data_IF_259671292384
#
_entry.id   IF_259671292384
#
_cell.length_a   1.000
_cell.length_b   1.000
_cell.length_c   1.000
_cell.angle_alpha   90.00
_cell.angle_beta   90.00
_cell.angle_gamma   90.00
#
_symmetry.space_group_name_H-M   'P 1'
#
loop_
_entity.id
_entity.type
_entity.pdbx_description
1 polymer ?
#
# COMPACT_ATOMS: atom_id res chain seq x y z
N UNK A 1 58.53 11.70 -1.09
CA UNK A 1 58.80 12.36 -1.86
C UNK A 1 56.96 12.36 -2.20
N UNK A 2 56.47 13.44 -2.20
CA UNK A 2 54.71 13.41 -2.26
C UNK A 2 54.81 14.36 -3.82
N UNK A 3 53.91 13.46 -4.54
CA UNK A 3 53.73 13.60 -6.29
C UNK A 3 52.47 14.86 -5.95
N UNK A 4 52.50 15.99 -5.52
CA UNK A 4 51.33 16.68 -5.75
C UNK A 4 51.52 17.61 -7.06
N UNK A 5 52.31 17.52 -7.96
CA UNK A 5 52.25 18.16 -9.44
C UNK A 5 51.43 17.21 -10.21
N UNK A 6 51.98 15.80 -9.82
CA UNK A 6 51.36 15.19 -10.80
C UNK A 6 49.83 14.85 -11.46
N UNK A 7 49.42 14.92 -12.84
CA UNK A 7 48.18 14.87 -13.13
C UNK A 7 47.24 13.64 -12.32
N UNK A 8 47.76 12.83 -12.74
CA UNK A 8 46.84 11.77 -12.80
C UNK A 8 47.79 10.25 -12.27
N UNK A 9 47.22 9.68 -11.39
CA UNK A 9 47.87 8.70 -11.03
C UNK A 9 49.14 7.49 -11.49
N UNK A 10 48.12 7.78 -13.02
CA UNK A 10 48.98 6.46 -14.16
C UNK A 10 49.66 7.22 -14.72
N UNK A 11 50.16 8.42 -14.44
CA UNK A 11 51.53 9.21 -14.83
C UNK A 11 52.68 9.13 -14.05
N UNK A 12 52.59 8.72 -12.58
CA UNK A 12 53.45 8.49 -11.66
C UNK A 12 54.64 7.23 -12.19
N UNK A 13 55.44 7.34 -12.13
CA UNK A 13 56.85 6.80 -12.64
C UNK A 13 56.58 5.34 -12.15
N UNK A 14 56.76 4.22 -12.54
CA UNK A 14 56.44 2.35 -12.10
C UNK A 14 57.94 2.08 -10.76
N UNK A 15 58.95 3.52 -10.83
CA UNK A 15 60.13 3.41 -9.99
C UNK A 15 59.53 3.87 -8.52
N UNK A 16 58.88 4.96 -8.71
CA UNK A 16 58.12 5.68 -7.56
C UNK A 16 57.00 4.90 -7.04
N UNK A 17 56.27 4.09 -8.15
CA UNK A 17 55.38 2.98 -7.35
C UNK A 17 56.35 1.84 -6.66
N UNK A 18 57.54 1.52 -6.94
CA UNK A 18 58.19 0.38 -6.13
C UNK A 18 59.23 1.04 -4.96
N UNK A 19 59.26 2.31 -4.84
CA UNK A 19 59.52 2.71 -3.86
C UNK A 19 58.77 2.82 -2.85
N UNK A 20 57.38 2.99 -3.11
CA UNK A 20 56.21 3.38 -1.99
C UNK A 20 55.96 1.81 -1.44
N UNK A 21 56.10 1.06 -2.57
CA UNK A 21 56.18 -0.32 -2.25
C UNK A 21 56.92 -1.40 -1.10
N UNK A 22 58.17 -0.48 -1.49
CA UNK A 22 59.62 -1.09 -0.42
C UNK A 22 59.43 -0.19 1.04
N UNK A 23 58.58 1.03 1.02
CA UNK A 23 58.93 1.75 2.33
C UNK A 23 57.49 1.58 3.10
N UNK A 24 56.44 0.72 2.17
CA UNK A 24 55.18 -0.35 2.67
C UNK A 24 55.88 -1.69 3.48
N UNK A 25 56.56 -2.15 2.38
CA UNK A 25 56.69 -3.77 3.20
C UNK A 25 58.09 -3.28 4.79
N UNK A 26 58.67 -2.23 4.26
CA UNK A 26 59.72 -1.70 5.51
C UNK A 26 58.63 -1.49 7.06
N UNK A 27 57.60 -0.99 6.66
CA UNK A 27 56.77 -0.42 7.81
C UNK A 27 55.70 -1.64 8.09
N UNK A 28 55.66 -2.37 7.08
CA UNK A 28 54.36 -3.52 7.72
C UNK A 28 55.01 -4.65 7.54
N UNK A 29 54.78 -5.34 8.84
CA UNK A 29 55.38 -7.33 8.22
C UNK A 29 54.47 -7.83 7.40
N UNK A 30 54.33 -8.77 6.64
CA UNK A 30 53.72 -9.78 6.24
C UNK A 30 52.47 -9.63 5.21
N UNK A 31 53.40 -8.13 4.50
CA UNK A 31 52.99 -8.09 2.65
C UNK A 31 53.68 -9.05 1.69
N UNK A 32 52.64 -9.76 1.21
CA UNK A 32 52.62 -10.52 -0.01
C UNK A 32 52.92 -9.68 -0.72
N UNK A 33 53.72 -9.97 -2.39
CA UNK A 33 53.49 -9.80 -3.28
C UNK A 33 52.04 -9.85 -4.55
N UNK A 34 51.23 -10.64 -4.09
CA UNK A 34 50.06 -10.82 -4.87
C UNK A 34 49.31 -9.84 -4.56
N UNK A 35 49.48 -9.21 -3.41
CA UNK A 35 48.43 -8.10 -2.90
C UNK A 35 48.88 -6.43 -3.53
N UNK A 36 50.22 -6.62 -4.01
CA UNK A 36 50.75 -5.00 -4.45
C UNK A 36 50.24 -4.77 -4.97
N UNK A 37 49.20 -5.52 -6.10
CA UNK A 37 48.31 -4.64 -7.24
C UNK A 37 46.77 -3.97 -6.73
N UNK A 38 46.55 -4.67 -5.45
CA UNK A 38 45.07 -3.84 -5.16
C UNK A 38 46.02 -2.92 -4.10
N UNK A 39 46.68 -3.16 -3.23
CA UNK A 39 47.32 -1.88 -2.68
C UNK A 39 47.92 -0.62 -3.36
N UNK A 40 48.42 -1.03 -4.74
CA UNK A 40 48.91 0.49 -5.16
C UNK A 40 47.69 1.13 -5.55
N UNK A 41 46.78 0.45 -6.22
CA UNK A 41 45.42 1.00 -6.79
C UNK A 41 44.40 1.41 -5.23
N UNK A 42 44.70 0.88 -4.23
CA UNK A 42 44.10 1.67 -2.73
C UNK A 42 45.01 2.84 -2.78
N UNK A 43 46.36 2.84 -2.90
CA UNK A 43 46.78 3.94 -2.34
C UNK A 43 46.64 5.08 -3.62
N UNK A 44 46.47 5.00 -4.87
CA UNK A 44 45.99 5.76 -5.89
C UNK A 44 44.73 6.60 -5.57
N UNK A 45 43.91 5.86 -4.84
CA UNK A 45 42.75 6.42 -4.39
C UNK A 45 42.88 7.21 -3.30
N UNK A 46 43.74 6.84 -2.42
CA UNK A 46 43.92 7.96 -0.89
C UNK A 46 44.84 8.99 -1.70
N UNK A 47 45.78 9.02 -2.05
CA UNK A 47 46.15 10.31 -3.01
C UNK A 47 45.01 11.16 -3.82
N UNK A 48 44.36 10.62 -4.75
CA UNK A 48 43.56 11.01 -5.26
C UNK A 48 42.03 11.88 -4.29
N UNK A 49 42.27 11.07 -3.25
CA UNK A 49 41.08 11.93 -2.25
C UNK A 49 41.55 12.89 -1.70
N UNK A 50 42.99 12.59 -1.29
CA UNK A 50 43.77 13.42 0.19
C UNK A 50 43.98 15.06 -1.15
N UNK A 51 44.34 14.60 -2.72
CA UNK A 51 44.51 15.97 -3.05
C UNK A 51 43.16 16.79 -3.30
N UNK A 52 42.01 15.91 -3.49
CA UNK A 52 40.66 16.71 -3.44
C UNK A 52 40.74 17.02 -2.15
N UNK A 53 40.86 16.90 -1.09
CA UNK A 53 40.69 17.65 0.11
C UNK A 53 41.44 19.30 0.30
N UNK A 54 42.93 18.53 -0.02
CA UNK A 54 43.89 19.81 -0.15
C UNK A 54 43.31 20.66 -0.92
N UNK A 55 42.71 20.52 -2.14
CA UNK A 55 42.04 21.56 -3.43
C UNK A 55 40.51 22.29 -2.70
N UNK A 56 39.93 21.05 -1.96
CA UNK A 56 38.79 21.97 -0.99
C UNK A 56 38.97 22.98 -0.28
N UNK A 57 40.17 23.08 1.08
CA UNK A 57 40.58 23.59 1.69
C UNK A 57 41.07 24.61 1.08
N UNK A 58 42.19 24.61 0.19
CA UNK A 58 42.34 25.85 -0.57
C UNK A 58 41.23 27.05 -0.98
N UNK A 59 40.22 26.45 -1.56
CA UNK A 59 39.15 26.93 -1.98
C UNK A 59 38.28 27.62 -0.75
N UNK A 60 38.42 26.92 -0.08
CA UNK A 60 37.52 27.59 1.10
C UNK A 60 38.57 28.72 1.97
N UNK A 61 40.00 28.78 1.58
CA UNK A 61 40.60 29.78 2.56
C UNK A 61 40.27 30.73 1.73
N UNK A 62 40.60 30.47 0.39
CA UNK A 62 40.54 31.67 -0.80
C UNK A 62 39.00 32.89 -0.72
N UNK A 63 37.60 31.86 -0.14
CA UNK A 63 36.80 32.18 -0.13
C UNK A 63 36.76 33.04 1.07
N UNK A 64 37.21 32.60 2.34
CA UNK A 64 37.51 33.58 3.78
C UNK A 64 38.63 34.33 3.42
N UNK A 65 38.80 34.97 2.48
CA UNK A 65 39.85 35.85 1.74
C UNK A 65 41.16 35.66 2.51
N UNK A 66 41.56 34.62 3.07
CA UNK A 66 43.24 34.64 3.20
C UNK A 66 44.65 34.95 2.28
N UNK A 67 45.05 35.63 2.91
CA UNK A 67 46.15 36.24 2.27
C UNK A 67 47.34 34.54 1.53
N UNK A 68 48.50 35.23 0.59
CA UNK A 68 49.21 34.38 0.16
C UNK A 68 49.77 33.38 1.22
N UNK A 69 50.15 34.36 2.16
CA UNK A 69 51.52 33.70 2.91
C UNK A 69 50.90 32.99 3.92
N UNK A 70 49.24 33.74 4.65
CA UNK A 70 48.42 32.32 5.55
C UNK A 70 48.40 30.96 5.17
N UNK A 71 47.95 31.09 3.26
CA UNK A 71 47.75 29.79 2.67
C UNK A 71 49.43 28.96 2.98
N UNK A 72 50.02 29.86 2.75
CA UNK A 72 51.38 28.90 2.47
C UNK A 72 51.34 28.22 4.31
N UNK A 73 51.53 29.40 4.91
CA UNK A 73 52.05 28.83 6.58
C UNK A 73 51.10 27.64 7.17
N UNK A 74 49.70 27.83 6.88
CA UNK A 74 48.75 26.96 7.08
C UNK A 74 48.19 25.95 6.33
N UNK A 75 48.32 25.89 5.21
CA UNK A 75 47.89 25.38 4.05
C UNK A 75 48.92 24.19 3.50
N UNK A 76 50.25 24.53 3.63
CA UNK A 76 51.09 23.64 2.80
C UNK A 76 51.10 22.11 3.40
N UNK A 77 51.44 21.23 2.98
CA UNK A 77 51.23 19.88 3.47
C UNK A 77 52.51 19.70 3.70
N UNK A 78 52.55 18.62 4.84
CA UNK A 78 54.23 18.28 5.48
C UNK A 78 55.12 17.53 4.24
N UNK A 79 56.15 17.81 4.39
CA UNK A 79 57.13 17.10 3.10
C UNK A 79 56.78 17.62 1.34
N UNK A 80 56.35 18.57 1.27
CA UNK A 80 56.23 19.30 0.02
C UNK A 80 56.93 20.53 -0.34
N UNK A 81 57.29 20.36 -1.05
CA UNK A 81 58.36 21.94 -1.29
C UNK A 81 57.52 22.89 -1.59
N UNK A 82 57.99 24.17 -1.25
CA UNK A 82 57.60 25.37 -1.42
C UNK A 82 57.26 25.83 -3.08
N UNK A 83 58.17 25.34 -4.33
CA UNK A 83 57.92 25.38 -5.27
C UNK A 83 56.63 24.31 -5.96
N UNK A 84 56.80 23.50 -5.20
CA UNK A 84 55.79 22.31 -5.83
C UNK A 84 54.43 22.47 -5.41
N UNK A 85 54.15 23.28 -4.30
CA UNK A 85 52.99 23.66 -3.64
C UNK A 85 52.82 24.91 -4.65
N UNK A 86 53.36 26.01 -4.70
CA UNK A 86 53.07 27.53 -5.78
C UNK A 86 52.56 26.33 -6.70
N UNK A 87 53.59 25.79 -7.83
CA UNK A 87 53.13 25.11 -8.91
C UNK A 87 51.62 24.48 -8.91
N UNK A 88 51.56 23.59 -7.85
CA UNK A 88 49.59 23.17 -7.44
C UNK A 88 48.94 24.28 -7.90
N UNK A 89 49.08 24.98 -6.59
CA UNK A 89 48.03 26.35 -6.29
C UNK A 89 47.60 26.84 -7.67
N UNK A 90 48.68 27.48 -8.45
CA UNK A 90 48.55 28.18 -9.83
C UNK A 90 47.73 27.41 -10.72
N UNK A 91 47.77 25.80 -10.77
CA UNK A 91 46.99 24.95 -11.74
C UNK A 91 45.97 25.02 -11.05
N UNK A 92 45.53 24.88 -9.64
CA UNK A 92 43.94 24.75 -9.66
C UNK A 92 43.39 26.10 -9.22
N UNK A 93 44.10 27.50 -9.56
CA UNK A 93 43.47 28.65 -9.06
C UNK A 93 43.10 29.09 -10.81
N UNK A 94 43.86 28.24 -11.70
CA UNK A 94 43.73 27.97 -13.80
C UNK A 94 42.18 28.11 -13.92
N UNK A 95 41.78 29.48 -14.53
CA UNK A 95 40.52 29.15 -15.04
C UNK A 95 39.91 27.58 -15.85
N UNK A 96 41.08 27.00 -16.33
CA UNK A 96 40.97 26.00 -17.67
C UNK A 96 40.37 24.72 -15.89
N UNK A 97 41.44 24.76 -15.17
CA UNK A 97 40.73 23.89 -13.47
C UNK A 97 39.24 24.17 -13.05
N UNK A 98 38.79 25.57 -13.02
CA UNK A 98 37.59 25.75 -12.99
C UNK A 98 36.51 25.98 -13.64
N UNK A 99 36.40 26.01 -14.36
CA UNK A 99 35.98 25.43 -15.76
C UNK A 99 35.60 23.96 -15.62
N UNK A 100 36.46 23.37 -15.92
CA UNK A 100 36.57 22.17 -15.74
C UNK A 100 35.32 21.00 -13.98
N UNK A 101 35.99 21.64 -13.26
CA UNK A 101 35.43 21.52 -12.12
C UNK A 101 33.91 21.72 -12.23
N UNK A 102 33.55 22.92 -13.00
CA UNK A 102 32.16 23.37 -13.04
C UNK A 102 31.60 22.49 -13.62
N UNK A 103 31.84 22.36 -15.36
CA UNK A 103 31.34 20.82 -15.75
C UNK A 103 31.00 19.99 -15.42
N UNK A 104 32.14 19.19 -14.43
CA UNK A 104 31.18 17.81 -13.63
C UNK A 104 30.95 18.43 -12.33
N UNK A 105 30.58 19.52 -11.54
CA UNK A 105 29.67 19.40 -10.69
C UNK A 105 28.25 19.60 -11.42
N UNK A 106 28.04 20.45 -12.61
CA UNK A 106 27.11 20.29 -13.41
C UNK A 106 26.25 18.97 -14.05
N UNK A 107 27.53 18.13 -14.05
CA UNK A 107 27.01 16.90 -14.50
C UNK A 107 26.50 16.05 -13.70
N UNK A 108 27.30 16.09 -12.31
CA UNK A 108 26.51 15.20 -11.52
C UNK A 108 25.21 15.86 -10.76
N UNK A 109 24.92 17.28 -10.51
CA UNK A 109 24.04 17.70 -10.01
C UNK A 109 22.84 17.34 -11.11
N UNK A 110 22.97 16.99 -12.30
CA UNK A 110 22.33 16.40 -13.38
C UNK A 110 22.04 14.70 -13.52
N UNK A 111 22.42 14.31 -12.24
CA UNK A 111 22.69 12.64 -11.63
C UNK A 111 21.53 12.48 -10.66
N UNK A 112 20.14 12.40 -11.09
CA UNK A 112 19.22 12.53 -9.56
C UNK A 112 18.48 11.49 -9.45
N UNK A 113 18.67 10.33 -10.54
CA UNK A 113 17.79 9.05 -10.19
C UNK A 113 19.02 7.89 -10.46
N UNK A 114 19.82 7.75 -9.36
CA UNK A 114 20.49 6.86 -9.49
C UNK A 114 20.03 4.79 -9.13
N UNK A 115 20.34 4.38 -10.32
CA UNK A 115 20.15 2.90 -10.03
C UNK A 115 20.91 2.15 -8.64
N UNK A 116 20.67 1.02 -7.99
CA UNK A 116 21.26 0.51 -7.05
C UNK A 116 21.81 -0.65 -6.75
N UNK A 117 21.31 -1.26 -8.48
CA UNK A 117 21.68 -2.96 -8.69
C UNK A 117 22.83 -3.32 -9.28
N UNK A 118 23.93 -2.19 -9.20
CA UNK A 118 25.30 -2.36 -9.77
C UNK A 118 25.84 -3.08 -10.01
N UNK A 119 26.28 -4.46 -10.88
CA UNK A 119 26.79 -5.10 -11.56
C UNK A 119 25.76 -6.18 -12.45
N UNK A 120 24.34 -5.86 -11.63
CA UNK A 120 23.75 -7.01 -11.80
C UNK A 120 22.84 -7.06 -13.15
N UNK A 121 22.48 -6.08 -13.90
CA UNK A 121 21.88 -5.26 -14.73
C UNK A 121 19.90 -5.94 -14.99
N UNK A 122 19.43 -5.30 -15.56
CA UNK A 122 18.00 -5.55 -15.76
C UNK A 122 16.96 -6.42 -16.27
N UNK A 123 18.17 -7.64 -16.95
CA UNK A 123 17.58 -9.15 -17.16
C UNK A 123 17.63 -9.50 -15.79
N UNK A 124 18.98 -9.59 -15.49
CA UNK A 124 18.87 -10.78 -14.46
C UNK A 124 18.15 -10.32 -13.22
N UNK A 125 17.45 -8.87 -12.83
CA UNK A 125 16.48 -8.20 -11.72
C UNK A 125 15.17 -8.84 -12.71
N UNK A 126 15.00 -8.95 -13.66
CA UNK A 126 13.64 -9.47 -14.44
C UNK A 126 13.32 -10.76 -13.67
N UNK A 127 14.56 -11.89 -14.13
CA UNK A 127 14.28 -12.98 -13.92
C UNK A 127 14.32 -13.47 -12.44
N UNK A 128 14.88 -12.80 -11.41
CA UNK A 128 14.75 -12.95 -10.19
C UNK A 128 13.18 -12.41 -9.54
N UNK A 129 12.73 -11.47 -10.45
CA UNK A 129 11.38 -10.78 -9.89
C UNK A 129 10.60 -11.90 -10.93
N UNK A 130 10.40 -12.50 -11.86
CA UNK A 130 9.23 -13.51 -12.46
C UNK A 130 9.60 -15.02 -11.46
N UNK A 131 10.63 -14.84 -11.09
CA UNK A 131 11.29 -16.60 -9.87
C UNK A 131 10.25 -15.96 -8.32
N UNK A 132 10.43 -15.10 -8.40
CA UNK A 132 9.43 -14.16 -6.54
C UNK A 132 7.96 -14.18 -6.85
N UNK A 133 7.90 -13.87 -7.82
CA UNK A 133 6.44 -13.60 -7.95
C UNK A 133 5.08 -14.22 -8.46
N UNK A 134 5.95 -15.47 -9.56
CA UNK A 134 4.93 -16.42 -10.31
C UNK A 134 4.29 -15.59 -11.49
N UNK A 135 4.82 -14.52 -11.95
CA UNK A 135 4.35 -13.64 -12.77
C UNK A 135 4.95 -14.24 -14.46
N UNK A 136 4.18 -14.12 -15.44
CA UNK A 136 5.00 -14.32 -16.55
C UNK A 136 5.66 -13.30 -17.14
N UNK A 137 4.82 -12.24 -16.89
CA UNK A 137 5.44 -10.64 -17.11
C UNK A 137 5.24 -9.65 -16.34
N UNK A 138 6.95 -8.75 -16.80
CA UNK A 138 6.82 -7.59 -15.17
C UNK A 138 6.72 -6.48 -15.91
N UNK A 139 6.04 -5.62 -15.24
CA UNK A 139 5.90 -4.29 -15.87
C UNK A 139 7.24 -3.25 -15.98
N UNK A 140 7.94 -2.80 -17.25
CA UNK A 140 8.98 -1.53 -16.78
C UNK A 140 8.92 -1.11 -15.76
N UNK A 141 7.76 -0.35 -14.98
CA UNK A 141 7.67 0.35 -14.15
C UNK A 141 7.93 -0.09 -12.95
N UNK A 142 7.56 -1.29 -12.64
CA UNK A 142 7.97 -2.52 -11.28
C UNK A 142 9.49 -2.80 -11.44
N UNK A 143 9.78 -3.14 -12.76
CA UNK A 143 11.49 -3.22 -12.62
C UNK A 143 12.21 -2.62 -12.46
N UNK A 144 11.56 -0.68 -13.00
CA UNK A 144 12.26 0.14 -12.84
C UNK A 144 12.31 0.47 -11.00
N UNK A 145 11.45 0.47 -10.49
CA UNK A 145 10.85 0.65 -9.15
C UNK A 145 11.89 -0.30 -8.19
N UNK A 146 12.30 -1.43 -8.69
CA UNK A 146 12.61 -2.82 -7.95
C UNK A 146 14.68 -1.98 -8.25
N UNK A 147 14.68 -1.27 -9.14
CA UNK A 147 16.03 -1.31 -9.45
C UNK A 147 16.86 -0.26 -8.84
N UNK A 148 15.92 0.70 -7.95
CA UNK A 148 16.17 1.75 -7.45
C UNK A 148 16.15 1.99 -5.71
N UNK A 149 15.13 0.31 -5.41
CA UNK A 149 15.49 0.18 -4.24
C UNK A 149 16.73 -0.39 -3.29
N UNK A 150 16.85 0.31 -1.95
CA UNK A 150 18.48 -0.07 -1.47
C UNK A 150 18.25 -1.77 -0.71
N UNK A 151 18.99 -2.20 0.05
CA UNK A 151 18.99 -3.07 0.25
C UNK A 151 18.20 -3.17 1.42
N UNK A 152 17.57 -2.34 2.19
CA UNK A 152 16.09 -2.36 3.15
C UNK A 152 14.71 -2.31 2.64
N UNK A 153 15.14 -2.71 1.02
CA UNK A 153 13.52 -2.52 -0.15
C UNK A 153 13.29 -0.96 0.16
N UNK A 154 13.36 0.05 0.76
CA UNK A 154 13.14 1.86 0.50
C UNK A 154 14.07 2.45 -0.72
N UNK A 155 13.12 3.17 -0.81
CA UNK A 155 14.00 4.07 -2.12
C UNK A 155 15.29 5.38 -1.71
N UNK A 156 16.01 4.83 -3.00
CA UNK A 156 17.52 5.29 -2.21
C UNK A 156 17.53 6.78 -2.35
N UNK A 157 16.56 7.47 -2.01
CA UNK A 157 16.40 9.00 -2.34
C UNK A 157 15.29 9.72 -2.43
N UNK A 158 14.79 10.67 -1.67
CA UNK A 158 13.59 11.26 -1.84
C UNK A 158 12.92 11.41 -3.04
N UNK A 159 13.88 11.91 -4.17
CA UNK A 159 13.22 12.27 -5.38
C UNK A 159 13.08 11.11 -5.76
N UNK A 160 13.43 9.66 -5.72
CA UNK A 160 12.98 8.29 -6.30
C UNK A 160 11.60 7.52 -5.69
N UNK A 161 11.54 8.69 -4.21
CA UNK A 161 10.41 8.12 -3.42
C UNK A 161 9.38 8.85 -4.42
N UNK A 162 9.22 10.05 -4.60
CA UNK A 162 8.49 10.87 -5.40
C UNK A 162 7.75 10.48 -6.84
N UNK A 163 8.88 10.10 -7.51
CA UNK A 163 8.82 9.03 -8.97
C UNK A 163 8.40 8.22 -8.71
N UNK A 164 8.25 6.76 -7.62
CA UNK A 164 7.12 5.93 -7.17
C UNK A 164 6.15 5.95 -7.12
N UNK A 165 5.94 7.47 -5.75
CA UNK A 165 4.84 7.45 -5.98
C UNK A 165 3.73 8.36 -6.81
N UNK A 166 4.70 8.57 -7.99
CA UNK A 166 3.69 8.82 -9.36
C UNK A 166 3.27 8.11 -10.34
N UNK A 167 4.52 6.99 -10.23
CA UNK A 167 4.15 6.40 -11.18
C UNK A 167 3.22 4.53 -10.51
N UNK A 168 3.46 4.51 -9.20
CA UNK A 168 2.46 3.17 -8.40
C UNK A 168 1.24 4.32 -8.47
N UNK A 169 0.33 3.76 -8.94
CA UNK A 169 -1.35 3.95 -7.82
C UNK A 169 -1.33 3.44 -6.73
N UNK A 170 -1.86 4.13 -6.07
CA UNK A 170 -1.20 3.70 -4.25
C UNK A 170 -2.01 2.00 -4.50
N UNK A 171 -1.89 1.38 -3.64
CA UNK A 171 -2.40 0.06 -3.82
C UNK A 171 -4.12 0.22 -3.28
N UNK A 172 -5.07 0.81 -4.44
CA UNK A 172 -6.34 0.72 -3.46
C UNK A 172 -7.21 -0.63 -3.74
N UNK A 173 -6.93 -1.67 -3.63
CA UNK A 173 -7.12 -2.74 -2.94
C UNK A 173 -7.21 -3.26 -1.63
N UNK A 174 -8.42 -2.91 -1.48
CA UNK A 174 -9.33 -3.05 0.08
C UNK A 174 -9.50 -1.41 0.48
N UNK A 175 -9.62 -0.52 -0.29
CA UNK A 175 -9.84 1.17 0.28
C UNK A 175 -11.43 1.04 0.02
N UNK A 176 -12.10 2.04 0.97
CA UNK A 176 -13.23 2.46 0.17
C UNK A 176 -13.16 3.71 -0.32
N UNK A 177 -14.10 3.33 -1.33
CA UNK A 177 -14.71 4.49 -1.77
C UNK A 177 -16.09 4.82 -2.01
N UNK A 178 -16.02 6.25 -2.68
CA UNK A 178 -17.48 6.24 -3.01
C UNK A 178 -17.97 6.53 -4.17
N UNK A 179 -19.09 5.79 -4.45
CA UNK A 179 -19.98 5.71 -6.26
C UNK A 179 -20.59 7.33 -6.17
N UNK A 180 -20.64 7.95 -7.18
CA UNK A 180 -21.06 9.02 -7.44
C UNK A 180 -21.99 8.97 -8.41
N UNK A 181 -22.92 10.11 -8.72
CA UNK A 181 -24.07 9.74 -9.87
C UNK A 181 -23.48 10.41 -10.72
N UNK A 182 -23.07 9.51 -11.98
CA UNK A 182 -22.58 10.33 -13.42
C UNK A 182 -23.31 11.63 -13.77
N UNK A 183 -24.83 11.80 -13.45
CA UNK A 183 -25.57 12.85 -13.80
C UNK A 183 -25.28 13.83 -13.31
N UNK A 184 -24.82 13.79 -11.94
CA UNK A 184 -24.78 14.68 -10.54
C UNK A 184 -23.53 14.72 -10.07
N UNK A 185 -22.57 14.63 -10.35
CA UNK A 185 -20.87 14.42 -9.55
C UNK A 185 -21.01 14.92 -8.05
N UNK A 186 -21.33 15.62 -7.32
CA UNK A 186 -22.17 15.71 -6.03
C UNK A 186 -22.55 14.98 -5.30
N UNK A 187 -23.79 13.97 -5.65
CA UNK A 187 -24.52 13.14 -5.23
C UNK A 187 -24.01 11.52 -5.41
N UNK A 188 -23.84 11.29 -3.70
CA UNK A 188 -23.05 10.14 -3.45
C UNK A 188 -24.60 9.05 -3.19
N UNK A 189 -24.30 7.96 -4.67
CA UNK A 189 -25.19 6.91 -5.13
C UNK A 189 -24.80 5.74 -3.91
N UNK A 190 -23.73 5.24 -4.09
CA UNK A 190 -23.24 4.42 -2.66
C UNK A 190 -21.62 4.71 -2.06
N UNK A 191 -21.71 3.57 -1.34
CA UNK A 191 -19.94 3.62 -0.88
C UNK A 191 -19.92 1.80 -1.43
N UNK A 192 -18.74 1.67 -1.49
CA UNK A 192 -17.99 0.32 -2.11
C UNK A 192 -16.27 0.18 -1.67
N UNK A 193 -15.98 -0.99 -1.78
CA UNK A 193 -14.86 -1.25 -1.24
C UNK A 193 -13.96 -1.66 -2.90
N UNK A 194 -12.78 -1.37 -3.04
CA UNK A 194 -12.14 -1.55 -4.62
C UNK A 194 -12.00 -2.76 -4.22
N UNK A 195 -11.95 -3.81 -4.99
CA UNK A 195 -11.55 -5.34 -5.17
C UNK A 195 -10.56 -5.69 -6.03
N UNK A 196 -10.24 -4.97 -7.18
CA UNK A 196 -9.36 -5.30 -7.84
C UNK A 196 -8.47 -3.68 -8.86
N UNK A 197 -7.87 -3.47 -9.62
CA UNK A 197 -6.92 -2.43 -10.14
C UNK A 197 -6.66 -3.18 -11.26
N UNK A 198 -6.50 -4.43 -11.24
CA UNK A 198 -5.72 -5.74 -12.74
C UNK A 198 -6.38 -4.97 -13.65
N UNK A 199 -5.79 -4.62 -14.71
CA UNK A 199 -6.39 -4.43 -16.31
C UNK A 199 -7.02 -5.76 -16.68
N UNK A 200 -6.24 -7.15 -16.57
CA UNK A 200 -6.94 -8.19 -16.85
C UNK A 200 -7.78 -8.99 -16.45
N UNK A 201 -8.44 -8.64 -14.91
CA UNK A 201 -9.08 -8.70 -14.17
C UNK A 201 -10.70 -8.98 -14.73
N UNK A 202 -11.28 -10.07 -15.07
CA UNK A 202 -12.41 -10.56 -15.97
C UNK A 202 -13.96 -9.94 -15.02
N UNK A 203 -14.63 -9.29 -15.58
CA UNK A 203 -15.68 -9.34 -15.69
C UNK A 203 -16.96 -9.67 -16.38
N UNK A 204 -17.49 -10.69 -16.28
CA UNK A 204 -18.45 -11.56 -17.33
C UNK A 204 -17.94 -11.81 -18.56
N UNK A 205 -16.20 -12.29 -18.30
CA UNK A 205 -15.39 -12.47 -19.40
C UNK A 205 -14.66 -11.29 -20.20
N UNK A 206 -15.45 -10.10 -19.83
CA UNK A 206 -14.60 -8.67 -20.82
C UNK A 206 -13.41 -8.34 -19.86
N UNK A 207 -11.92 -7.94 -19.98
CA UNK A 207 -11.43 -7.67 -19.22
C UNK A 207 -11.45 -5.77 -18.72
N UNK A 208 -11.80 -5.75 -17.58
CA UNK A 208 -12.00 -4.15 -17.15
C UNK A 208 -10.86 -2.96 -18.21
N UNK A 209 -9.72 -3.42 -18.41
CA UNK A 209 -9.06 -2.48 -19.09
C UNK A 209 -8.43 -1.52 -18.31
N UNK A 210 -7.12 -0.45 -19.04
CA UNK A 210 -6.01 0.06 -17.92
C UNK A 210 -6.80 1.62 -17.02
N UNK A 211 -8.32 1.73 -17.08
CA UNK A 211 -8.28 2.82 -16.31
C UNK A 211 -9.92 2.54 -15.72
N UNK A 212 -10.34 1.20 -14.94
CA UNK A 212 -11.31 0.83 -14.68
C UNK A 212 -10.72 0.05 -13.37
N UNK A 213 -11.82 0.28 -12.20
CA UNK A 213 -11.52 -0.65 -11.37
C UNK A 213 -12.63 -1.54 -11.07
N UNK A 214 -12.81 -2.66 -10.45
CA UNK A 214 -13.61 -3.32 -9.87
C UNK A 214 -13.83 -2.99 -8.70
N UNK A 215 -15.00 -2.66 -8.02
CA UNK A 215 -16.09 -2.51 -6.63
C UNK A 215 -16.95 -3.03 -6.82
N UNK A 216 -16.84 -3.92 -5.28
CA UNK A 216 -17.86 -4.49 -4.43
C UNK A 216 -18.43 -3.18 -3.60
N UNK A 217 -19.96 -2.81 -4.07
CA UNK A 217 -20.92 -1.91 -3.56
C UNK A 217 -21.50 -2.45 -2.02
N UNK A 218 -20.74 -2.26 -1.39
CA UNK A 218 -21.67 -2.14 0.23
C UNK A 218 -23.25 -1.47 -0.10
N UNK A 219 -23.86 -2.24 0.00
CA UNK A 219 -25.35 -2.03 0.34
C UNK A 219 -25.15 -0.90 1.71
N UNK A 220 -25.84 0.14 1.89
CA UNK A 220 -26.15 0.92 3.08
C UNK A 220 -27.03 0.14 3.60
N UNK A 221 -27.76 -1.18 4.08
CA UNK A 221 -28.22 -1.37 5.12
C UNK A 221 -27.49 -1.33 6.34
N UNK A 222 -28.63 -0.10 6.68
CA UNK A 222 -28.58 0.62 8.40
C UNK A 222 -28.45 -0.56 9.53
N UNK A 223 -29.00 -1.87 8.93
CA UNK A 223 -28.64 -3.07 9.85
C UNK A 223 -27.45 -4.07 9.47
N UNK A 224 -26.39 -3.49 9.20
CA UNK A 224 -25.12 -4.80 9.45
C UNK A 224 -24.88 -5.15 10.67
N UNK A 225 -26.44 -5.81 11.42
CA UNK A 225 -26.45 -6.56 12.48
C UNK A 225 -26.04 -7.99 12.60
N UNK A 226 -26.11 -8.91 13.67
CA UNK A 226 -25.74 -9.58 13.74
C UNK A 226 -25.89 -11.01 12.36
N UNK A 227 -26.03 -10.49 11.54
CA UNK A 227 -25.83 -11.39 10.37
C UNK A 227 -24.53 -11.37 9.27
N UNK A 228 -24.07 -10.27 9.56
CA UNK A 228 -22.71 -9.75 8.73
C UNK A 228 -22.78 -10.20 7.57
N UNK A 229 -21.00 -10.50 6.69
CA UNK A 229 -21.40 -9.73 5.18
C UNK A 229 -21.26 -11.34 4.89
N UNK A 230 -22.41 -12.20 4.58
CA UNK A 230 -22.71 -13.17 3.67
C UNK A 230 -22.81 -12.97 2.08
N UNK A 231 -22.90 -11.93 2.05
CA UNK A 231 -23.21 -11.28 0.43
C UNK A 231 -22.04 -11.97 -0.64
N UNK A 232 -21.08 -11.54 0.01
CA UNK A 232 -19.31 -11.38 -0.80
C UNK A 232 -18.88 -13.23 -0.81
N UNK A 233 -19.62 -14.03 -0.37
CA UNK A 233 -19.55 -15.17 -0.36
C UNK A 233 -20.14 -15.97 -1.61
N UNK A 234 -21.53 -15.49 -0.84
CA UNK A 234 -22.59 -16.27 -2.15
C UNK A 234 -22.81 -15.65 -3.17
N UNK A 235 -22.33 -14.28 -3.34
CA UNK A 235 -22.03 -13.77 -4.86
C UNK A 235 -20.86 -14.93 -5.85
N UNK A 236 -19.74 -14.59 -4.93
CA UNK A 236 -18.78 -15.08 -5.80
C UNK A 236 -19.21 -17.05 -6.45
N UNK A 237 -20.01 -18.05 -5.31
CA UNK A 237 -20.41 -18.99 -5.04
C UNK A 237 -21.51 -19.29 -6.04
N UNK A 238 -22.52 -17.92 -6.59
CA UNK A 238 -23.45 -18.03 -6.98
C UNK A 238 -22.69 -17.73 -9.11
N UNK A 239 -22.04 -16.72 -9.13
CA UNK A 239 -20.80 -16.34 -10.04
C UNK A 239 -20.60 -17.81 -10.79
N UNK A 240 -19.45 -18.58 -9.81
CA UNK A 240 -19.09 -19.85 -10.35
C UNK A 240 -20.57 -21.08 -11.07
N UNK A 241 -21.56 -20.62 -10.32
CA UNK A 241 -22.36 -21.69 -10.50
C UNK A 241 -23.02 -21.07 -11.99
N UNK A 242 -22.91 -19.96 -11.67
CA UNK A 242 -23.62 -19.26 -13.18
C UNK A 242 -22.72 -19.51 -14.15
N UNK A 243 -21.45 -19.44 -14.44
CA UNK A 243 -20.31 -20.26 -15.18
C UNK A 243 -20.20 -21.46 -15.50
N UNK A 244 -20.94 -22.62 -14.56
CA UNK A 244 -20.81 -23.55 -14.49
C UNK A 244 -22.16 -24.32 -15.51
N UNK A 245 -23.12 -23.55 -14.96
CA UNK A 245 -24.52 -23.39 -15.97
C UNK A 245 -24.57 -23.43 -17.46
N UNK A 246 -23.69 -21.91 -17.40
CA UNK A 246 -23.15 -21.59 -19.02
C UNK A 246 -21.99 -22.81 -19.57
N UNK A 247 -21.84 -23.33 -19.27
CA UNK A 247 -21.34 -24.38 -20.41
C UNK A 247 -21.15 -25.98 -19.43
N UNK A 248 -22.48 -26.67 -19.16
CA UNK A 248 -23.00 -27.67 -18.33
C UNK A 248 -22.36 -29.09 -19.27
N UNK A 249 -22.18 -28.78 -20.36
CA UNK A 249 -22.36 -30.05 -21.22
C UNK A 249 -20.59 -30.19 -20.86
N UNK A 250 -19.07 -29.13 -20.77
CA UNK A 250 -18.01 -28.79 -20.55
C UNK A 250 -17.63 -29.72 -19.21
N UNK A 251 -18.39 -29.43 -18.26
CA UNK A 251 -18.37 -29.58 -16.65
C UNK A 251 -18.56 -30.98 -16.65
N UNK A 252 -20.01 -31.38 -17.03
CA UNK A 252 -20.27 -32.86 -16.52
C UNK A 252 -19.42 -33.85 -17.23
N UNK A 253 -18.49 -33.86 -18.18
CA UNK A 253 -17.84 -34.62 -19.06
C UNK A 253 -16.01 -34.56 -18.37
N UNK A 254 -15.69 -33.11 -17.71
CA UNK A 254 -14.29 -33.31 -17.83
C UNK A 254 -14.35 -32.62 -15.97
N UNK A 255 -15.05 -31.98 -15.22
CA UNK A 255 -14.90 -30.94 -14.33
C UNK A 255 -16.01 -31.03 -13.21
N UNK A 256 -17.01 -31.91 -13.00
CA UNK A 256 -17.63 -31.40 -12.18
C UNK A 256 -17.66 -31.84 -11.01
N UNK A 257 -16.25 -32.75 -10.47
CA UNK A 257 -16.15 -33.08 -9.12
C UNK A 257 -15.04 -31.55 -8.81
N UNK A 258 -14.42 -31.22 -9.51
CA UNK A 258 -13.56 -29.77 -9.51
C UNK A 258 -14.33 -28.35 -9.39
N UNK A 259 -15.32 -28.43 -9.71
CA UNK A 259 -16.40 -27.46 -9.53
C UNK A 259 -17.19 -27.58 -8.35
N UNK A 260 -17.72 -28.51 -8.14
CA UNK A 260 -18.11 -29.19 -6.68
C UNK A 260 -17.54 -28.60 -5.45
N UNK A 261 -16.39 -29.40 -5.36
CA UNK A 261 -15.13 -28.88 -4.68
C UNK A 261 -14.79 -27.28 -4.16
N UNK A 262 -14.39 -26.42 -5.61
CA UNK A 262 -14.41 -25.14 -5.26
C UNK A 262 -15.84 -24.72 -4.82
N UNK A 263 -17.12 -24.80 -5.57
CA UNK A 263 -18.12 -24.61 -4.65
C UNK A 263 -17.83 -24.90 -3.44
N UNK A 264 -18.13 -26.03 -3.06
CA UNK A 264 -18.27 -26.41 -1.50
C UNK A 264 -17.04 -25.35 -0.56
N UNK A 265 -16.39 -25.10 -1.19
CA UNK A 265 -15.07 -24.33 -0.17
C UNK A 265 -15.32 -23.18 -0.28
N UNK A 266 -15.82 -22.16 -1.41
CA UNK A 266 -16.23 -20.77 -0.78
C UNK A 266 -17.13 -20.73 0.01
N UNK A 267 -18.14 -21.34 -0.15
CA UNK A 267 -19.27 -21.85 1.40
C UNK A 267 -18.98 -22.33 2.50
N UNK A 268 -18.10 -22.82 3.11
CA UNK A 268 -17.57 -23.39 4.18
C UNK A 268 -16.80 -22.73 4.66
N UNK A 269 -16.05 -21.65 4.49
CA UNK A 269 -16.17 -20.66 5.57
C UNK A 269 -17.24 -19.71 5.85
N UNK A 270 -18.05 -19.39 5.09
CA UNK A 270 -19.20 -18.74 5.30
C UNK A 270 -20.26 -19.12 6.33
N UNK A 271 -20.35 -20.59 5.81
CA UNK A 271 -21.54 -21.80 6.55
C UNK A 271 -21.16 -22.12 8.13
N UNK A 272 -19.81 -22.09 8.25
CA UNK A 272 -18.72 -22.65 9.78
C UNK A 272 -19.15 -20.79 10.45
N UNK A 273 -19.13 -19.72 10.30
CA UNK A 273 -19.14 -18.65 10.51
C UNK A 273 -20.82 -18.26 10.89
N UNK A 274 -22.03 -18.96 10.04
CA UNK A 274 -23.03 -18.88 9.93
C UNK A 274 -23.34 -19.30 11.34
N UNK A 275 -22.88 -20.83 11.36
CA UNK A 275 -23.42 -21.75 12.05
C UNK A 275 -23.24 -20.89 14.01
N UNK A 276 -21.77 -20.80 13.98
CA UNK A 276 -21.27 -20.00 15.30
C UNK A 276 -22.30 -18.42 15.61
N UNK A 277 -22.90 -17.75 14.66
CA UNK A 277 -23.34 -16.80 15.05
C UNK A 277 -24.52 -17.38 15.69
N UNK A 278 -25.18 -18.31 14.45
CA UNK A 278 -27.02 -19.16 15.17
C UNK A 278 -26.81 -19.45 15.60
N UNK A 279 -25.88 -20.21 16.69
CA UNK A 279 -25.65 -20.49 18.27
C UNK A 279 -25.95 -19.55 19.54
N UNK A 280 -24.75 -18.41 18.76
CA UNK A 280 -25.12 -17.10 19.48
C UNK A 280 -26.45 -16.42 19.22
N UNK A 281 -27.13 -16.16 18.58
CA UNK A 281 -28.06 -15.88 18.59
C UNK A 281 -29.47 -16.95 19.01
N UNK A 282 -29.36 -18.12 19.25
CA UNK A 282 -30.16 -19.18 19.78
C UNK A 282 -29.95 -18.82 21.53
N UNK A 283 -28.91 -19.04 21.51
CA UNK A 283 -28.22 -18.52 22.98
C UNK A 283 -28.80 -17.33 23.76
N UNK A 284 -28.67 -16.20 22.97
CA UNK A 284 -29.09 -15.07 23.55
C UNK A 284 -30.29 -15.02 23.32
N UNK A 285 -31.14 -15.36 22.43
CA UNK A 285 -32.68 -15.34 22.40
C UNK A 285 -33.30 -16.47 23.59
N UNK A 286 -32.35 -17.55 23.93
CA UNK A 286 -32.90 -18.44 24.80
C UNK A 286 -32.83 -18.29 26.53
N UNK A 287 -31.62 -17.16 26.57
CA UNK A 287 -31.14 -16.59 28.00
C UNK A 287 -32.44 -15.48 28.18
N UNK A 288 -32.68 -14.84 27.45
CA UNK A 288 -33.37 -13.76 27.23
C UNK A 288 -34.71 -14.12 27.70
N UNK A 289 -35.38 -15.37 26.95
CA UNK A 289 -36.78 -15.73 27.65
C UNK A 289 -36.58 -16.25 28.78
N UNK A 290 -35.87 -16.71 29.48
CA UNK A 290 -35.36 -17.34 30.47
C UNK A 290 -35.19 -16.59 31.36
N UNK A 291 -34.85 -15.34 31.38
CA UNK A 291 -34.95 -14.06 32.35
C UNK A 291 -36.46 -13.49 32.65
N UNK A 292 -36.82 -13.48 31.39
CA UNK A 292 -38.38 -12.90 31.34
C UNK A 292 -39.22 -13.51 32.30
N UNK A 293 -39.24 -15.23 31.40
CA UNK A 293 -40.13 -16.25 32.70
C UNK A 293 -39.40 -16.03 34.26
N UNK A 294 -38.55 -15.41 34.89
CA UNK A 294 -38.01 -15.53 36.01
C UNK A 294 -39.05 -13.92 36.38
N UNK A 295 -38.50 -13.49 36.05
CA UNK A 295 -38.95 -11.84 36.19
C UNK A 295 -40.77 -12.49 36.35
N UNK A 296 -41.38 -13.12 35.69
CA UNK A 296 -42.97 -13.77 35.67
C UNK A 296 -43.10 -14.23 36.98
N UNK A 297 -42.41 -14.99 37.07
CA UNK A 297 -42.40 -15.85 38.55
C UNK A 297 -42.44 -15.15 39.72
N UNK A 298 -41.24 -14.06 39.43
CA UNK A 298 -40.38 -13.05 40.96
C UNK A 298 -42.28 -12.25 41.25
N UNK A 299 -42.99 -11.83 40.03
CA UNK A 299 -43.69 -10.97 39.77
C UNK A 299 -44.84 -11.86 40.62
N UNK A 300 -45.36 -13.17 40.05
CA UNK A 300 -46.10 -13.93 40.68
C UNK A 300 -46.08 -14.11 42.53
N UNK A 301 -44.73 -14.07 42.92
CA UNK A 301 -44.44 -14.57 44.00
C UNK A 301 -44.67 -13.67 44.80
N UNK A 302 -44.27 -12.01 44.15
CA UNK A 302 -44.45 -10.71 45.20
C UNK A 302 -45.83 -10.66 45.01
N UNK A 303 -46.83 -11.04 44.22
CA UNK A 303 -48.37 -10.53 43.97
C UNK A 303 -48.67 -11.49 45.53
N UNK A 304 -48.21 -12.77 45.67
CA UNK A 304 -48.91 -14.07 46.54
C UNK A 304 -48.51 -13.40 47.74
N UNK A 305 -47.28 -12.78 48.11
CA UNK A 305 -46.81 -12.49 49.12
C UNK A 305 -48.18 -10.87 49.48
N UNK A 306 -48.47 -9.98 48.49
CA UNK A 306 -49.40 -8.62 49.09
C UNK A 306 -50.50 -9.16 49.55
N UNK A 307 -50.99 -10.18 48.32
CA UNK A 307 -52.48 -11.00 48.73
C UNK A 307 -52.83 -11.12 49.94
N UNK A 308 -51.62 -12.60 50.53
CA UNK A 308 -51.05 -12.98 51.53
C UNK A 308 -51.44 -11.48 53.52
N UNK A 309 -50.40 -10.85 53.00
CA UNK A 309 -50.55 -9.17 54.07
C UNK A 309 -51.84 -8.75 54.00
N UNK A 310 -52.95 -8.96 52.85
CA UNK A 310 -54.24 -8.31 53.13
C UNK A 310 -54.42 -7.42 52.91
N UNK A 311 -53.07 -6.83 51.76
CA UNK A 311 -53.28 -5.56 51.54
C UNK A 311 -53.56 -5.18 49.55
N UNK A 312 -53.61 -6.30 48.87
CA UNK A 312 -54.95 -6.13 47.60
C UNK A 312 -55.47 -7.67 47.55
N UNK A 313 -56.38 -7.29 46.58
CA UNK A 313 -57.50 -8.59 45.86
C UNK A 313 -56.37 -9.43 45.01
N UNK A 314 -57.16 -10.75 45.18
CA UNK A 314 -56.49 -11.90 44.02
C UNK A 314 -56.76 -11.23 42.39
N UNK A 315 -58.18 -11.08 42.44
CA UNK A 315 -58.50 -10.49 41.13
C UNK A 315 -57.73 -9.20 40.18
N UNK A 316 -57.46 -8.38 41.24
CA UNK A 316 -57.01 -6.74 40.46
C UNK A 316 -55.47 -7.07 40.53
N UNK A 317 -54.81 -7.50 41.78
CA UNK A 317 -53.61 -7.98 41.70
C UNK A 317 -53.08 -9.00 39.91
N UNK A 318 -53.69 -10.03 39.78
CA UNK A 318 -54.06 -10.67 38.05
C UNK A 318 -54.22 -9.84 37.43
N UNK A 319 -55.33 -9.11 37.32
CA UNK A 319 -55.37 -7.76 36.09
C UNK A 319 -54.26 -7.33 35.92
N UNK A 320 -53.31 -6.68 37.24
CA UNK A 320 -52.01 -5.84 36.73
C UNK A 320 -51.25 -7.10 35.95
N UNK A 321 -51.27 -8.06 36.63
CA UNK A 321 -49.74 -8.93 35.93
C UNK A 321 -50.25 -9.11 34.56
N UNK A 322 -51.26 -9.45 34.26
CA UNK A 322 -51.29 -9.78 32.47
C UNK A 322 -51.43 -8.38 31.51
N UNK A 323 -52.01 -7.29 32.36
CA UNK A 323 -51.77 -6.30 31.26
C UNK A 323 -50.32 -5.85 31.32
N UNK A 324 -49.43 -5.86 32.07
CA UNK A 324 -47.80 -5.56 32.20
C UNK A 324 -47.47 -6.48 31.24
N UNK A 325 -47.93 -7.63 31.40
CA UNK A 325 -47.06 -8.80 30.87
C UNK A 325 -47.11 -8.55 28.79
N UNK A 326 -48.88 -8.34 28.56
CA UNK A 326 -49.09 -8.05 27.43
C UNK A 326 -48.73 -6.56 27.09
N UNK A 327 -48.61 -5.78 27.13
CA UNK A 327 -48.21 -4.39 26.99
C UNK A 327 -46.56 -4.45 26.38
N UNK A 328 -45.63 -5.36 27.43
CA UNK A 328 -43.91 -5.28 27.51
C UNK A 328 -43.87 -6.54 26.35
N UNK A 329 -44.70 -7.39 26.29
CA UNK A 329 -44.48 -8.28 25.05
C UNK A 329 -44.94 -7.56 23.75
N UNK A 330 -46.29 -6.66 22.94
CA UNK A 330 -46.51 -6.16 22.48
C UNK A 330 -45.47 -5.05 21.96
N UNK A 331 -45.23 -4.14 23.16
CA UNK A 331 -43.83 -3.36 22.51
C UNK A 331 -42.48 -3.84 22.06
N UNK A 332 -42.52 -5.03 22.54
CA UNK A 332 -40.71 -5.73 22.11
C UNK A 332 -41.21 -6.43 20.78
N UNK A 333 -42.07 -6.62 20.35
CA UNK A 333 -42.67 -7.36 19.06
C UNK A 333 -42.52 -6.41 17.94
N UNK A 334 -43.57 -5.15 18.46
CA UNK A 334 -43.50 -4.15 17.30
C UNK A 334 -42.33 -3.62 16.92
N UNK A 335 -41.20 -3.33 17.81
CA UNK A 335 -39.61 -3.07 17.81
C UNK A 335 -38.93 -4.06 16.81
N UNK A 336 -39.63 -5.19 17.13
CA UNK A 336 -38.71 -6.35 16.24
C UNK A 336 -39.28 -6.17 14.46
N UNK A 337 -40.18 -5.55 14.25
CA UNK A 337 -40.79 -4.75 12.81
C UNK A 337 -40.48 -4.00 12.67
N UNK A 338 -39.89 -2.87 13.52
CA UNK A 338 -39.43 -1.78 12.43
C UNK A 338 -38.68 -1.50 11.36
N UNK A 339 -37.53 -2.85 11.56
CA UNK A 339 -36.86 -2.94 10.23
C UNK A 339 -37.55 -3.15 8.66
N UNK A 340 -38.56 -4.34 8.91
CA UNK A 340 -39.37 -4.26 8.24
C UNK A 340 -40.17 -2.93 7.52
N UNK A 341 -40.93 -2.11 7.90
CA UNK A 341 -41.16 -1.06 7.62
C UNK A 341 -40.82 0.02 7.35
N UNK A 342 -39.09 -0.03 7.67
CA UNK A 342 -38.48 0.60 7.06
C UNK A 342 -38.33 0.36 5.55
N UNK A 343 -37.96 -1.19 5.29
CA UNK A 343 -37.38 -1.62 3.99
C UNK A 343 -38.95 -1.46 2.87
N UNK A 344 -39.89 -1.65 3.75
CA UNK A 344 -41.45 -1.77 2.76
C UNK A 344 -41.32 0.24 2.53
N UNK A 345 -41.05 0.64 3.51
CA UNK A 345 -41.21 2.29 2.80
C UNK A 345 -40.74 2.67 2.00
N UNK A 346 -39.18 2.32 1.43
CA UNK A 346 -38.14 1.87 0.64
C UNK A 346 -39.03 1.54 -0.55
N UNK A 347 -39.37 0.51 -0.48
CA UNK A 347 -39.80 -0.04 -1.71
C UNK A 347 -40.95 0.66 -2.42
N UNK A 348 -41.75 1.20 -1.34
CA UNK A 348 -42.74 1.96 -1.89
C UNK A 348 -42.37 3.24 -2.49
N UNK A 349 -41.71 3.59 -2.37
CA UNK A 349 -40.79 5.18 -2.41
C UNK A 349 -39.92 4.99 -4.10
N UNK A 350 -40.01 3.62 -4.22
CA UNK A 350 -39.21 2.99 -5.38
C UNK A 350 -40.24 2.89 -6.46
N UNK A 351 -41.55 2.34 -5.95
CA UNK A 351 -42.73 2.24 -7.13
C UNK A 351 -43.47 3.62 -7.26
N UNK A 352 -43.35 4.57 -6.26
CA UNK A 352 -43.87 5.95 -6.89
C UNK A 352 -42.61 6.55 -7.48
N UNK A 353 -41.26 6.28 -7.57
CA UNK A 353 -40.33 7.02 -8.54
C UNK A 353 -40.83 6.54 -9.68
N UNK A 354 -41.38 5.25 -10.49
CA UNK A 354 -41.83 4.63 -11.01
C UNK A 354 -42.70 5.14 -11.92
N UNK A 355 -43.98 5.29 -10.79
CA UNK A 355 -45.29 5.80 -11.48
C UNK A 355 -45.10 7.27 -11.62
N UNK A 356 -44.27 7.95 -10.83
CA UNK A 356 -44.17 9.18 -11.31
C UNK A 356 -43.22 9.42 -12.70
N UNK A 357 -42.80 8.77 -13.02
CA UNK A 357 -41.12 8.95 -14.34
C UNK A 357 -42.17 9.79 -15.34
N UNK A 358 -42.04 11.02 -15.35
CA UNK A 358 -42.62 11.35 -16.83
C UNK A 358 -42.31 10.45 -18.01
N UNK A 359 -43.55 10.17 -18.72
CA UNK A 359 -43.07 9.49 -20.14
C UNK A 359 -42.13 10.49 -21.21
N UNK A 360 -41.13 10.43 -21.88
CA UNK A 360 -40.72 11.79 -22.97
C UNK A 360 -41.24 11.73 -24.03
N UNK A 361 -42.27 10.65 -24.49
CA UNK A 361 -42.87 10.64 -25.53
C UNK A 361 -44.05 11.71 -25.03
N UNK A 362 -44.40 13.09 -26.27
CA UNK A 362 -44.93 13.84 -25.86
C UNK A 362 -46.51 13.33 -26.83
N UNK A 363 -47.37 13.45 -26.66
CA UNK A 363 -48.54 13.37 -27.13
C UNK A 363 -48.89 14.36 -28.39
N UNK A 364 -48.58 13.59 -29.67
CA UNK A 364 -48.74 14.32 -30.61
C UNK A 364 -50.23 14.85 -31.18
N UNK A 365 -50.75 15.93 -30.53
CA UNK A 365 -52.02 16.46 -30.88
C UNK A 365 -52.46 16.72 -32.12
N UNK A 366 -53.17 15.80 -32.59
CA UNK A 366 -53.16 15.96 -34.14
C UNK A 366 -53.98 17.02 -34.51
N UNK A 367 -53.28 17.52 -35.39
CA UNK A 367 -53.50 18.80 -36.34
C UNK A 367 -54.54 20.11 -35.86
N UNK A 368 -53.98 20.69 -35.74
CA UNK A 368 -54.10 21.97 -36.31
C UNK A 368 -54.93 22.47 -37.70
N UNK A 369 -56.23 22.18 -37.66
CA UNK A 369 -57.34 22.49 -38.62
C UNK A 369 -57.39 24.44 -38.44
#
# INVERSE_FOLDING_TARGET
MVWIIVLDWRLVTQEAKEELWKLLKLRFDGLEDDMKKKIVQHIGTLWRSWKSRVTSDLKQALEDGWSDDEINSKLQPEGVDLADWSTFRKERESTAFKETSKKFKELRSKHKLPHTMSRKGYARLEEEMKAKSGRADISRADLWIESHKNKKEQPHNDKIAGVVQQNNPPNICGKKCMILDWLSPKKIVGEGEVESDDPMHLVDGIPIGGNAYLVYVERKDFIKGLGGDYSKAYSRAIALAGEAITNIYTVCIWFEDVITKQFSSELHRSNKKALLRAHIMTIGFGTSHCLAYFSYALGLWYSSKLIKNKESNFGDTLKTFIVLIFTATTIAETFGVAPDIVKGTKAVESVFNILERRTEIEHEDSISL
#
